data_IF_306464561936
#
_entry.id   IF_306464561936
#
_cell.length_a   1.000
_cell.length_b   1.000
_cell.length_c   1.000
_cell.angle_alpha   90.00
_cell.angle_beta   90.00
_cell.angle_gamma   90.00
#
_symmetry.space_group_name_H-M   'P 1'
#
loop_
_entity.id
_entity.type
_entity.pdbx_description
1 polymer ?
#
# COMPACT_ATOMS: atom_id res chain seq x y z
N UNK A 1 -9.99 -21.66 6.19
CA UNK A 1 -9.71 -19.96 6.24
C UNK A 1 -10.58 -19.41 5.16
N UNK A 2 -11.48 -18.81 5.05
CA UNK A 2 -11.84 -17.92 3.95
C UNK A 2 -10.90 -17.45 3.35
N UNK A 3 -10.51 -17.26 2.61
CA UNK A 3 -9.25 -16.07 1.93
C UNK A 3 -10.42 -14.98 1.71
N UNK A 4 -10.67 -13.92 2.61
CA UNK A 4 -11.05 -12.92 2.33
C UNK A 4 -10.24 -11.80 1.36
N UNK A 5 -10.05 -12.21 0.35
CA UNK A 5 -9.60 -11.02 -0.51
C UNK A 5 -10.17 -9.82 -0.78
N UNK A 6 -11.38 -9.33 -0.22
CA UNK A 6 -11.63 -8.14 0.12
C UNK A 6 -10.39 -7.26 0.72
N UNK A 7 -9.77 -7.05 1.64
CA UNK A 7 -8.61 -6.93 1.88
C UNK A 7 -7.66 -6.25 1.12
N UNK A 8 -7.18 -7.23 0.15
CA UNK A 8 -5.76 -7.60 -1.06
C UNK A 8 -6.37 -6.28 -1.49
N UNK A 9 -7.78 -6.68 -2.30
CA UNK A 9 -8.49 -5.58 -3.51
C UNK A 9 -8.23 -4.52 -2.79
N UNK A 10 -9.04 -3.65 -1.59
CA UNK A 10 -8.56 -2.74 -1.04
C UNK A 10 -7.35 -1.79 -1.11
N UNK A 11 -6.32 -2.63 -0.63
CA UNK A 11 -4.89 -2.58 -0.32
C UNK A 11 -4.69 -2.01 -2.15
N UNK A 12 -5.20 -2.95 -2.76
CA UNK A 12 -4.71 -2.77 -4.45
C UNK A 12 -5.31 -1.13 -4.98
N UNK A 13 -6.42 -0.72 -4.67
CA UNK A 13 -7.48 0.16 -4.89
C UNK A 13 -6.99 1.33 -4.21
N UNK A 14 -6.36 1.68 -3.06
CA UNK A 14 -5.55 2.35 -1.77
C UNK A 14 -4.30 2.92 -2.70
N UNK A 15 -3.37 1.89 -3.26
CA UNK A 15 -1.83 2.26 -4.11
C UNK A 15 -2.39 2.43 -5.05
N UNK A 16 -3.25 2.53 -6.02
CA UNK A 16 -3.36 2.38 -7.26
C UNK A 16 -4.21 4.62 -7.12
N UNK A 17 -4.49 4.45 -6.19
CA UNK A 17 -5.05 5.90 -5.90
C UNK A 17 -4.22 6.71 -5.79
N UNK A 18 -3.16 6.07 -4.52
CA UNK A 18 -2.08 6.96 -4.19
C UNK A 18 -0.98 7.20 -5.50
N UNK A 19 -0.73 6.17 -6.15
CA UNK A 19 0.25 6.41 -7.20
C UNK A 19 -0.06 7.66 -8.25
N UNK A 20 -1.49 7.19 -8.88
CA UNK A 20 -2.04 8.16 -9.54
C UNK A 20 -2.51 9.42 -9.53
N UNK A 21 -2.78 9.86 -8.13
CA UNK A 21 -2.84 10.99 -7.35
C UNK A 21 -1.32 11.67 -7.11
N UNK A 22 -0.19 10.78 -7.04
CA UNK A 22 1.00 11.14 -6.85
C UNK A 22 1.86 11.60 -8.14
N UNK A 23 1.43 10.96 -9.08
CA UNK A 23 1.95 10.79 -10.38
C UNK A 23 1.48 12.36 -11.03
N UNK A 24 -0.08 12.39 -10.98
CA UNK A 24 -0.33 13.74 -11.15
C UNK A 24 -0.05 15.34 -10.72
N UNK A 25 0.11 15.01 -9.25
CA UNK A 25 0.79 15.94 -8.84
C UNK A 25 2.31 16.21 -8.96
N UNK A 26 3.17 15.85 -9.40
CA UNK A 26 4.68 15.41 -9.16
C UNK A 26 4.69 15.67 -10.66
N UNK A 27 4.07 15.52 -11.54
CA UNK A 27 4.58 15.50 -13.24
C UNK A 27 3.89 16.98 -13.73
N UNK A 28 3.35 17.95 -12.37
CA UNK A 28 2.72 19.54 -12.83
C UNK A 28 1.37 19.28 -13.84
N UNK A 29 0.96 17.59 -14.37
CA UNK A 29 -0.13 17.50 -15.39
C UNK A 29 -1.56 18.18 -15.18
N UNK A 30 -1.36 18.77 -14.12
CA UNK A 30 -2.77 19.85 -14.09
C UNK A 30 -2.56 21.10 -13.74
N UNK A 31 -3.18 21.37 -14.96
CA UNK A 31 -3.96 22.96 -15.12
C UNK A 31 -4.00 23.70 -14.23
N UNK A 32 -4.02 24.82 -13.73
CA UNK A 32 -4.39 25.59 -12.88
C UNK A 32 -3.70 26.32 -11.38
N UNK A 33 -2.63 25.83 -11.50
CA UNK A 33 -1.15 26.52 -10.20
C UNK A 33 -1.19 25.94 -9.20
N UNK A 34 -1.31 26.74 -8.17
CA UNK A 34 -1.00 26.26 -6.83
C UNK A 34 -2.39 25.80 -6.05
N UNK A 35 -3.45 26.61 -6.67
CA UNK A 35 -5.03 26.59 -6.20
C UNK A 35 -5.46 24.84 -6.77
N UNK A 36 -5.12 24.87 -8.24
CA UNK A 36 -5.79 23.50 -8.38
C UNK A 36 -5.53 22.16 -8.34
N UNK A 37 -4.16 22.29 -7.83
CA UNK A 37 -3.55 20.95 -7.03
C UNK A 37 -4.03 21.16 -5.62
N UNK A 38 -4.59 21.74 -4.82
CA UNK A 38 -4.90 21.81 -3.55
C UNK A 38 -5.28 20.80 -3.19
N UNK A 39 -6.92 20.27 -3.73
CA UNK A 39 -7.53 19.22 -3.80
C UNK A 39 -6.92 17.79 -3.78
N UNK A 40 -5.98 18.05 -5.02
CA UNK A 40 -4.94 16.63 -5.56
C UNK A 40 -4.24 16.26 -4.35
N UNK A 41 -3.92 16.94 -3.42
CA UNK A 41 -2.84 17.12 -2.58
C UNK A 41 -3.34 16.53 -1.24
N UNK A 42 -4.53 17.19 -1.21
CA UNK A 42 -5.44 16.70 0.07
C UNK A 42 -5.20 15.28 -0.29
N UNK A 43 -6.14 15.08 -1.37
CA UNK A 43 -6.36 13.28 -1.56
C UNK A 43 -5.72 12.65 -1.29
N UNK A 44 -4.61 12.85 -1.82
CA UNK A 44 -3.12 11.96 -1.65
C UNK A 44 -2.66 11.79 -0.80
N UNK A 45 -3.37 12.67 -0.14
CA UNK A 45 -2.14 12.70 1.69
C UNK A 45 -3.16 11.97 2.60
N UNK A 46 -4.32 12.01 2.40
CA UNK A 46 -5.39 11.07 3.15
C UNK A 46 -5.80 9.68 2.72
N UNK A 47 -5.13 9.60 1.05
CA UNK A 47 -5.24 7.96 0.42
C UNK A 47 -4.00 7.60 0.93
N UNK A 48 -3.00 8.25 1.30
CA UNK A 48 -1.31 7.81 1.82
C UNK A 48 -1.82 7.04 3.34
N UNK A 49 -2.91 8.11 4.11
CA UNK A 49 -2.90 7.49 5.67
C UNK A 49 -4.01 6.41 5.83
N UNK A 50 -4.95 6.09 4.80
CA UNK A 50 -5.88 5.41 4.85
C UNK A 50 -4.82 3.91 4.31
N UNK A 51 -4.15 3.93 3.08
CA UNK A 51 -3.37 3.26 2.84
C UNK A 51 -2.17 2.67 3.94
N UNK A 52 -1.51 3.68 4.39
CA UNK A 52 -0.72 2.81 5.52
C UNK A 52 -1.27 2.23 6.65
N UNK A 53 -2.89 2.71 6.85
CA UNK A 53 -3.70 1.69 8.00
C UNK A 53 -3.66 0.70 7.50
N UNK A 54 -4.32 0.48 5.89
CA UNK A 54 -4.83 -0.76 5.37
C UNK A 54 -3.51 -2.00 5.48
N UNK A 55 -2.42 -0.96 5.00
CA UNK A 55 -1.39 -1.88 5.01
C UNK A 55 -0.99 -2.45 6.54
N UNK A 56 -1.17 -1.39 7.59
CA UNK A 56 -0.69 -2.49 8.73
C UNK A 56 -1.47 -3.28 9.33
N UNK A 57 -3.56 -3.28 8.73
CA UNK A 57 -3.99 -4.17 9.29
C UNK A 57 -3.58 -5.42 8.25
N UNK A 58 -3.27 -5.49 7.24
CA UNK A 58 -2.96 -6.68 6.24
C UNK A 58 -1.91 -7.46 6.77
N UNK A 59 -0.82 -6.99 7.43
CA UNK A 59 0.42 -7.30 8.09
C UNK A 59 0.11 -8.03 8.97
N UNK A 60 -0.77 -7.87 10.09
CA UNK A 60 -1.10 -8.18 11.15
C UNK A 60 -2.35 -9.47 10.87
N UNK A 61 -3.16 -8.96 9.76
CA UNK A 61 -4.02 -10.25 9.31
C UNK A 61 -3.28 -11.79 8.76
N UNK A 62 -1.68 -11.13 8.17
CA UNK A 62 -1.41 -12.38 7.57
C UNK A 62 0.02 -12.54 8.65
N UNK A 63 0.32 -12.38 9.37
CA UNK A 63 1.13 -12.60 10.92
C UNK A 63 1.78 -14.27 10.60
N UNK A 64 0.50 -14.75 10.63
CA UNK A 64 0.70 -16.23 10.38
C UNK A 64 1.24 -16.96 9.35
N UNK A 65 1.23 -16.24 7.98
CA UNK A 65 1.65 -16.72 6.79
C UNK A 65 2.67 -16.41 7.20
N UNK A 66 3.08 -14.93 7.61
CA UNK A 66 4.45 -14.14 7.62
C UNK A 66 5.07 -14.23 8.52
N UNK A 67 4.84 -15.41 9.37
CA UNK A 67 5.66 -16.12 10.59
C UNK A 67 6.17 -17.20 9.64
N UNK A 68 5.67 -17.88 8.64
CA UNK A 68 5.76 -19.41 8.13
C UNK A 68 7.11 -19.13 7.01
N UNK A 69 6.60 -17.84 6.40
CA UNK A 69 7.45 -17.29 4.88
C UNK A 69 9.11 -17.32 5.99
N UNK A 70 9.13 -16.43 7.19
CA UNK A 70 10.30 -16.10 7.54
C UNK A 70 10.78 -17.13 8.45
N UNK A 71 10.47 -18.48 9.11
CA UNK A 71 10.74 -19.81 9.04
C UNK A 71 11.35 -20.22 7.83
N UNK A 72 10.92 -20.05 6.57
CA UNK A 72 11.23 -20.90 5.54
C UNK A 72 12.62 -20.07 5.15
N UNK A 73 12.79 -18.93 4.96
CA UNK A 73 13.64 -18.11 4.22
C UNK A 73 15.30 -18.52 5.59
N UNK A 74 15.00 -18.49 6.54
CA UNK A 74 16.11 -18.41 7.60
C UNK A 74 16.31 -20.23 7.60
N UNK A 75 15.01 -21.51 7.54
CA UNK A 75 16.20 -22.75 7.38
C UNK A 75 16.12 -22.60 6.17
N UNK A 76 16.15 -22.39 5.42
CA UNK A 76 17.02 -22.38 3.70
C UNK A 76 18.60 -22.06 3.95
N UNK A 77 18.47 -20.98 5.00
CA UNK A 77 20.04 -20.30 4.91
C UNK A 77 21.04 -21.05 5.81
N UNK A 78 20.48 -22.55 6.68
CA UNK A 78 21.09 -23.59 7.08
C UNK A 78 21.47 -24.43 6.61
N UNK A 79 20.86 -24.89 5.53
CA UNK A 79 20.92 -25.93 4.82
C UNK A 79 22.25 -25.65 3.80
N UNK A 80 22.65 -23.96 3.51
CA UNK A 80 23.82 -23.88 2.37
C UNK A 80 24.97 -23.94 3.69
N UNK A 81 25.03 -23.17 4.30
CA UNK A 81 26.41 -23.46 5.18
C UNK A 81 27.04 -24.88 5.51
#
# INVERSE_FOLDING_TARGET
MKKNYFLDWLLFLCILACLVTGILLDFHLIPGGREGRAPFRNIHRYSGYLMAVAILLHLLWHRAWIAMTTRYIFKSKNEDD
#
